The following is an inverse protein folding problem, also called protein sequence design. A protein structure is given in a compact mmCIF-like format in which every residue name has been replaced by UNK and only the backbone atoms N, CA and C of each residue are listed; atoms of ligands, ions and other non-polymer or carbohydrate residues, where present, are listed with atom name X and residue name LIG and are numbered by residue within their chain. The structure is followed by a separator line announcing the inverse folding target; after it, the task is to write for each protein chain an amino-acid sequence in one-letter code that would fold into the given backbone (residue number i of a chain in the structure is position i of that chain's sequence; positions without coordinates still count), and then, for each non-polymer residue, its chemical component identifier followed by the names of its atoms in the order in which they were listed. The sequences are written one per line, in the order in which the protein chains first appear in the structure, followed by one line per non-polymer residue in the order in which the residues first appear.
data_IF_863503917194
#
_entry.id   IF_863503917194
#
_cell.length_a   1.000
_cell.length_b   1.000
_cell.length_c   1.000
_cell.angle_alpha   90.00
_cell.angle_beta   90.00
_cell.angle_gamma   90.00
#
_symmetry.space_group_name_H-M   'P 1'
#
loop_
_entity.id
_entity.type
_entity.pdbx_description
1 polymer ?
#
# COMPACT_ATOMS: atom_id res chain seq x y z
N UNK A 1 -0.50 -0.17 11.90
CA UNK A 1 0.49 -0.96 12.01
C UNK A 1 1.51 -1.02 10.46
N UNK A 2 2.29 -0.94 10.83
CA UNK A 2 3.23 -0.75 9.75
C UNK A 2 3.89 -1.88 9.05
N UNK A 3 2.77 -2.48 7.89
CA UNK A 3 3.05 -3.42 7.27
C UNK A 3 4.37 -3.37 6.23
N UNK A 4 5.05 -4.29 5.93
CA UNK A 4 6.25 -4.48 4.88
C UNK A 4 5.20 -4.99 3.75
N UNK A 5 5.94 -4.48 2.39
CA UNK A 5 5.52 -5.03 1.23
C UNK A 5 7.45 -5.47 1.00
N UNK A 6 7.19 -6.66 0.25
CA UNK A 6 7.90 -7.63 -0.24
C UNK A 6 9.52 -8.09 1.11
N UNK A 7 8.73 -8.21 2.06
CA UNK A 7 9.63 -8.70 3.45
C UNK A 7 10.80 -9.83 3.02
N UNK A 8 11.87 -9.47 3.10
CA UNK A 8 13.04 -11.14 3.29
C UNK A 8 12.86 -11.93 3.60
N UNK A 9 12.32 -13.10 3.74
CA UNK A 9 11.89 -14.17 4.94
C UNK A 9 13.69 -14.49 5.31
N UNK A 10 13.55 -14.72 6.65
CA UNK A 10 14.94 -15.36 7.27
C UNK A 10 15.06 -16.60 7.59
N UNK A 11 16.14 -16.80 7.99
CA UNK A 11 16.16 -18.61 8.31
C UNK A 11 15.06 -19.37 9.68
N UNK A 12 15.26 -17.74 10.59
CA UNK A 12 14.62 -17.90 11.76
C UNK A 12 12.86 -17.75 11.70
N UNK A 13 12.42 -17.79 10.33
CA UNK A 13 10.96 -17.37 10.06
C UNK A 13 10.22 -16.27 10.61
N UNK A 14 11.27 -15.30 10.96
CA UNK A 14 10.88 -13.61 10.77
C UNK A 14 11.27 -13.28 9.59
N UNK A 15 10.88 -11.89 9.30
CA UNK A 15 10.90 -11.35 7.88
C UNK A 15 11.70 -9.67 7.89
N UNK A 16 12.74 -9.20 7.40
CA UNK A 16 13.42 -8.10 7.52
C UNK A 16 13.07 -7.19 6.24
N UNK A 17 13.58 -6.06 6.47
CA UNK A 17 13.32 -5.10 5.29
C UNK A 17 12.14 -5.55 4.46
N UNK A 18 12.25 -4.52 3.14
CA UNK A 18 11.09 -4.44 2.42
C UNK A 18 10.48 -2.99 2.50
N UNK A 19 9.91 -2.66 1.34
CA UNK A 19 9.15 -1.29 1.06
C UNK A 19 7.64 -1.15 2.53
N UNK A 20 7.38 0.15 2.95
CA UNK A 20 6.79 0.31 3.49
C UNK A 20 5.19 -0.23 2.47
N UNK A 21 4.49 -0.59 2.89
CA UNK A 21 3.42 -1.45 1.77
C UNK A 21 2.30 -0.06 1.73
N UNK A 22 2.29 1.14 2.41
CA UNK A 22 2.06 2.39 2.16
C UNK A 22 2.22 2.73 0.69
N UNK A 23 4.06 2.87 1.06
CA UNK A 23 4.41 3.18 -0.23
C UNK A 23 4.56 2.19 -1.68
N UNK A 24 4.55 1.65 -1.50
CA UNK A 24 4.26 0.48 -2.47
C UNK A 24 2.94 1.03 -3.38
N UNK A 25 1.69 1.15 -2.01
CA UNK A 25 0.78 0.96 -2.92
C UNK A 25 0.54 2.58 -3.43
N UNK A 26 1.15 3.42 -2.71
CA UNK A 26 1.46 4.77 -3.97
C UNK A 26 2.36 5.14 -4.57
N UNK A 27 2.73 4.49 -5.43
CA UNK A 27 3.65 4.08 -6.58
C UNK A 27 2.98 3.41 -7.57
N UNK A 28 2.22 2.56 -7.00
CA UNK A 28 1.49 1.85 -7.88
C UNK A 28 0.18 2.51 -8.36
N UNK A 29 -0.35 3.25 -7.71
CA UNK A 29 -1.72 4.52 -7.82
C UNK A 29 -0.70 5.24 -8.65
N UNK A 30 0.28 5.89 -8.41
CA UNK A 30 0.75 6.96 -9.37
C UNK A 30 0.84 6.44 -10.42
N UNK A 31 1.87 4.89 -10.53
CA UNK A 31 2.04 4.34 -11.78
C UNK A 31 0.50 4.69 -12.76
N UNK A 32 -0.22 3.87 -12.31
CA UNK A 32 -1.41 3.60 -12.62
C UNK A 32 -1.86 5.00 -13.56
N UNK A 33 -1.26 6.48 -12.75
CA UNK A 33 -2.47 7.52 -13.44
C UNK A 33 -1.36 7.66 -14.60
N UNK A 34 -0.35 8.36 -13.84
CA UNK A 34 0.63 8.22 -15.38
C UNK A 34 0.45 7.45 -16.71
N UNK A 35 0.03 6.35 -16.45
CA UNK A 35 -0.61 5.12 -17.16
C UNK A 35 -1.62 5.50 -18.90
N UNK A 36 -2.15 6.73 -18.03
CA UNK A 36 -3.50 7.22 -18.67
C UNK A 36 -3.24 9.34 -18.94
N UNK A 37 -2.53 9.87 -18.29
CA UNK A 37 -2.74 11.28 -18.08
C UNK A 37 -0.74 11.44 -18.01
N UNK A 38 -0.13 12.08 -18.99
CA UNK A 38 0.74 13.25 -18.81
C UNK A 38 0.48 14.20 -17.51
N UNK A 39 1.15 14.14 -16.73
CA UNK A 39 1.05 14.87 -15.56
C UNK A 39 2.21 16.24 -15.28
N UNK A 40 2.13 17.41 -15.34
CA UNK A 40 2.98 18.13 -14.56
C UNK A 40 3.00 18.66 -13.54
N UNK A 41 2.14 18.10 -12.74
CA UNK A 41 2.07 18.53 -11.26
C UNK A 41 2.33 17.02 -10.49
N UNK A 42 4.08 17.20 -9.79
CA UNK A 42 4.79 15.67 -9.35
C UNK A 42 3.81 15.87 -7.93
N UNK A 43 3.40 16.97 -7.27
CA UNK A 43 3.16 16.88 -6.00
C UNK A 43 1.75 16.80 -5.66
N UNK A 44 1.03 17.08 -6.90
CA UNK A 44 -0.57 16.79 -6.30
C UNK A 44 -0.14 15.18 -6.53
N UNK A 45 0.68 14.84 -7.66
CA UNK A 45 0.20 13.17 -7.97
C UNK A 45 0.79 12.58 -6.49
N UNK A 46 1.68 12.62 -6.38
CA UNK A 46 1.98 12.40 -4.50
C UNK A 46 1.10 11.95 -3.67
N UNK A 47 0.29 13.27 -3.30
CA UNK A 47 -0.49 13.27 -2.76
C UNK A 47 -1.87 12.12 -3.00
N UNK A 48 -1.92 12.12 -4.16
CA UNK A 48 -3.28 11.50 -4.48
C UNK A 48 -2.96 10.08 -4.46
N UNK A 49 -1.50 9.95 -5.10
CA UNK A 49 -0.94 8.60 -4.45
C UNK A 49 -1.10 8.18 -2.80
N UNK A 50 -0.56 8.58 -2.10
CA UNK A 50 -0.77 8.59 -0.58
C UNK A 50 -2.44 8.35 -0.24
N UNK A 51 -3.26 9.16 -0.70
CA UNK A 51 -4.87 8.86 -0.26
C UNK A 51 -5.15 7.50 -1.25
N UNK A 52 -5.05 7.21 -2.26
CA UNK A 52 -5.43 6.11 -2.52
C UNK A 52 -4.46 4.51 -1.84
N UNK A 53 -3.63 5.03 -1.08
CA UNK A 53 -2.90 4.17 -0.40
C UNK A 53 -3.31 3.86 0.73
N UNK A 54 -4.02 5.03 1.56
CA UNK A 54 -4.61 4.91 2.72
C UNK A 54 -5.70 3.87 2.36
N UNK A 55 -6.79 4.56 1.59
CA UNK A 55 -7.79 4.01 1.08
C UNK A 55 -7.63 2.28 1.28
N UNK A 56 -6.60 2.39 0.32
CA UNK A 56 -6.70 0.30 0.22
C UNK A 56 -5.91 -0.27 1.61
N UNK A 57 -5.27 1.01 2.29
CA UNK A 57 -5.16 0.30 3.78
C UNK A 57 -6.88 -0.19 4.65
N UNK A 58 -7.22 1.10 4.76
CA UNK A 58 -8.46 0.58 5.25
C UNK A 58 -9.40 -0.07 4.69
N UNK A 59 -9.61 -0.32 3.48
CA UNK A 59 -10.09 -1.30 3.13
C UNK A 59 -9.70 -2.59 3.65
N UNK A 60 -8.44 -3.09 3.82
CA UNK A 60 -7.92 -4.01 4.10
C UNK A 60 -8.55 -4.68 5.69
N UNK A 61 -8.17 -3.47 6.48
CA UNK A 61 -8.36 -3.35 7.47
C UNK A 61 -10.08 -4.08 8.19
N UNK A 62 -10.97 -3.31 7.26
CA UNK A 62 -12.35 -3.81 7.19
C UNK A 62 -12.12 -4.73 6.69
N UNK A 63 -11.73 -5.24 5.88
CA UNK A 63 -11.85 -6.95 5.14
C UNK A 63 -11.65 -7.79 5.93
N UNK A 64 -10.26 -7.60 6.77
CA UNK A 64 -9.96 -8.57 7.86
C UNK A 64 -10.64 -8.41 9.64
N UNK A 65 -11.28 -7.22 9.17
CA UNK A 65 -12.27 -7.23 10.71
C UNK A 65 -13.82 -8.04 10.23
N UNK A 66 -13.62 -8.45 8.95
CA UNK A 66 -15.52 -9.20 8.43
C UNK A 66 -14.87 -10.82 8.91
N UNK A 67 -13.97 -11.66 8.98
CA UNK A 67 -13.30 -12.20 9.53
C UNK A 67 -13.74 -12.78 11.15
N UNK A 68 -14.04 -12.22 12.17
CA UNK A 68 -14.27 -12.42 13.49
C UNK A 68 -15.73 -12.01 14.35
N UNK A 69 -16.76 -12.60 13.24
CA UNK A 69 -18.16 -13.02 13.48
C UNK A 69 -18.85 -13.98 12.45
N UNK A 70 -18.79 -14.90 13.05
CA UNK A 70 -19.56 -16.29 12.42
C UNK A 70 -18.87 -17.39 13.64
N UNK A 71 -19.25 -17.09 14.61
CA UNK A 71 -19.35 -17.93 15.44
C UNK A 71 -21.11 -18.14 16.04
#
# INVERSE_FOLDING_TARGET
MKKKAFPYPKKDGTSSGGMDLRDYFAVRAVQGILAREECSDSAGLAEKGYEIADAMLKARQIAGDIDVDLG
#
